data_IF_363764212151
#
_entry.id   IF_363764212151
#
_cell.length_a   1.000
_cell.length_b   1.000
_cell.length_c   1.000
_cell.angle_alpha   90.00
_cell.angle_beta   90.00
_cell.angle_gamma   90.00
#
_symmetry.space_group_name_H-M   'P 1'
#
loop_
_entity.id
_entity.type
_entity.pdbx_description
1 polymer ?
#
# COMPACT_ATOMS: atom_id res chain seq x y z
N UNK A 1 11.48 14.83 14.13
CA UNK A 1 12.29 13.60 13.43
C UNK A 1 13.59 13.40 14.38
N UNK A 2 14.21 12.19 14.55
CA UNK A 2 15.27 11.48 15.68
C UNK A 2 15.80 11.81 14.78
N UNK A 3 17.18 13.23 15.11
CA UNK A 3 18.26 13.33 14.64
C UNK A 3 19.37 12.33 13.72
N UNK A 4 19.65 12.35 12.68
CA UNK A 4 20.81 11.18 11.94
C UNK A 4 21.61 11.10 12.69
N UNK A 5 22.66 12.03 13.08
CA UNK A 5 23.75 12.00 13.88
C UNK A 5 23.44 10.72 15.54
N UNK A 6 22.06 11.27 16.07
CA UNK A 6 21.85 10.38 17.36
C UNK A 6 21.44 9.09 16.77
N UNK A 7 20.69 9.14 15.85
CA UNK A 7 20.61 7.36 15.85
C UNK A 7 22.07 6.61 15.06
N UNK A 8 23.33 7.46 14.76
CA UNK A 8 24.40 6.89 14.45
C UNK A 8 25.19 6.62 15.64
N UNK A 9 25.20 7.41 16.58
CA UNK A 9 25.39 7.17 17.70
C UNK A 9 24.82 5.76 18.50
N UNK A 10 23.79 5.77 18.57
CA UNK A 10 22.96 4.80 18.94
C UNK A 10 23.69 3.57 18.52
N UNK A 11 23.84 3.22 17.22
CA UNK A 11 24.24 2.21 16.51
C UNK A 11 26.06 2.08 17.10
N UNK A 12 26.32 3.03 16.72
CA UNK A 12 28.52 3.27 17.49
C UNK A 12 28.37 2.26 18.80
N UNK A 13 27.57 3.00 19.54
CA UNK A 13 27.65 2.37 20.57
C UNK A 13 26.68 1.22 21.63
N UNK A 14 26.18 0.89 20.43
CA UNK A 14 25.64 -0.94 20.42
C UNK A 14 24.31 -0.41 21.86
N UNK A 15 24.01 0.74 21.67
CA UNK A 15 22.72 1.03 22.49
C UNK A 15 21.38 0.21 21.86
N UNK A 16 21.14 -0.98 22.60
CA UNK A 16 19.67 -2.04 22.34
C UNK A 16 19.06 -2.28 23.45
N UNK A 17 17.72 -2.03 23.07
CA UNK A 17 16.32 -2.69 24.45
C UNK A 17 15.72 -4.12 23.46
N UNK A 18 15.95 -5.44 24.52
CA UNK A 18 15.72 -6.49 23.95
C UNK A 18 16.35 -6.55 22.34
N UNK A 19 18.22 -6.69 22.34
CA UNK A 19 18.92 -7.03 21.29
C UNK A 19 17.75 -6.19 20.08
N UNK A 20 17.40 -5.04 20.15
CA UNK A 20 17.30 -4.19 18.89
C UNK A 20 17.19 -2.87 19.04
N UNK A 21 17.58 -2.11 18.00
CA UNK A 21 18.18 -0.99 17.73
C UNK A 21 17.19 -0.16 17.82
N UNK A 22 16.19 0.70 18.90
CA UNK A 22 14.69 1.07 18.86
C UNK A 22 15.14 2.76 18.83
N UNK A 23 13.88 3.37 17.70
CA UNK A 23 14.06 4.58 17.73
C UNK A 23 13.54 5.31 19.10
N UNK A 24 12.79 4.64 19.92
CA UNK A 24 12.44 5.12 21.40
C UNK A 24 14.02 5.61 22.17
N UNK A 25 14.73 4.93 21.88
CA UNK A 25 16.33 5.12 22.86
C UNK A 25 17.10 6.22 22.22
N UNK A 26 16.52 6.58 21.11
CA UNK A 26 17.32 7.71 19.91
C UNK A 26 16.45 8.66 20.78
N UNK A 27 15.10 8.99 20.74
CA UNK A 27 14.27 10.06 21.29
C UNK A 27 14.90 10.19 22.74
N UNK A 28 14.67 9.24 23.22
CA UNK A 28 15.53 9.60 24.77
C UNK A 28 16.53 9.84 25.18
N UNK A 29 17.76 9.42 24.31
CA UNK A 29 18.98 10.47 24.24
C UNK A 29 18.14 11.57 23.80
N UNK A 30 17.78 12.02 22.87
CA UNK A 30 17.86 13.21 22.47
C UNK A 30 17.07 14.36 23.80
N UNK A 31 16.37 13.56 24.21
CA UNK A 31 15.38 14.37 25.34
C UNK A 31 16.16 14.45 26.64
N UNK A 32 17.09 13.56 27.05
CA UNK A 32 18.38 13.51 27.83
C UNK A 32 19.24 14.61 27.72
N UNK A 33 19.59 15.15 26.27
CA UNK A 33 20.20 16.20 26.01
C UNK A 33 19.50 17.80 25.95
N UNK A 34 18.65 17.91 26.01
CA UNK A 34 17.73 18.66 26.30
C UNK A 34 16.79 18.94 25.11
N UNK A 35 16.67 18.49 23.94
CA UNK A 35 15.86 18.86 22.99
C UNK A 35 14.85 18.82 23.01
N UNK A 36 13.99 19.72 23.05
CA UNK A 36 12.00 19.81 22.85
C UNK A 36 11.61 19.06 22.35
N UNK A 37 10.53 17.94 23.03
CA UNK A 37 9.52 17.39 22.13
C UNK A 37 8.44 18.11 22.26
N UNK A 38 7.53 18.62 21.12
CA UNK A 38 6.20 19.04 21.36
C UNK A 38 5.09 17.83 21.14
N UNK A 39 4.20 17.22 22.02
CA UNK A 39 3.71 16.56 20.97
C UNK A 39 2.07 17.09 20.61
N UNK A 40 1.46 16.40 19.64
CA UNK A 40 0.53 16.79 18.52
C UNK A 40 -0.45 15.86 19.11
N UNK A 41 -1.60 16.35 18.89
CA UNK A 41 -2.94 14.75 18.72
C UNK A 41 -3.05 14.61 17.18
N UNK A 42 -3.56 13.09 17.35
CA UNK A 42 -3.75 12.52 15.90
C UNK A 42 -5.18 12.34 15.72
N UNK A 43 -6.30 12.37 14.89
CA UNK A 43 -7.46 11.36 15.47
C UNK A 43 -7.51 10.06 14.93
N UNK A 44 -6.66 9.79 14.11
CA UNK A 44 -6.72 8.25 13.52
C UNK A 44 -4.99 8.01 13.06
N UNK A 45 -4.73 6.91 13.41
CA UNK A 45 -3.66 6.29 12.82
C UNK A 45 -3.96 4.96 12.60
N UNK A 46 -2.67 4.08 11.25
CA UNK A 46 -3.22 3.25 10.59
C UNK A 46 -2.11 2.57 10.87
N UNK A 47 -2.04 1.50 11.46
CA UNK A 47 -0.65 0.12 11.23
C UNK A 47 -0.59 -0.52 10.06
N UNK A 48 0.34 -0.16 8.75
CA UNK A 48 -0.04 -0.63 7.27
C UNK A 48 1.36 -2.26 7.64
N UNK A 49 1.62 -2.52 8.87
CA UNK A 49 2.58 -3.69 8.94
C UNK A 49 2.46 -4.98 8.18
N UNK A 50 0.86 -5.52 8.67
CA UNK A 50 0.64 -6.43 7.72
C UNK A 50 -0.30 -6.40 6.01
N UNK A 51 -0.09 -7.32 5.60
CA UNK A 51 -1.35 -7.14 4.55
C UNK A 51 -2.54 -6.91 5.14
N UNK A 52 -3.19 -7.45 5.69
CA UNK A 52 -4.62 -7.44 6.23
C UNK A 52 -4.92 -6.14 6.62
N UNK A 53 -4.34 -5.88 7.39
CA UNK A 53 -3.75 -4.06 7.93
C UNK A 53 -4.40 -2.99 6.76
N UNK A 54 -3.03 -3.18 5.80
CA UNK A 54 -2.79 -2.42 4.82
C UNK A 54 -4.36 -2.37 4.11
N UNK A 55 -5.07 -3.75 3.91
CA UNK A 55 -6.04 -3.75 3.10
C UNK A 55 -7.59 -2.79 3.88
N UNK A 56 -7.28 -3.29 5.64
CA UNK A 56 -8.65 -2.21 6.13
C UNK A 56 -8.18 -0.99 6.06
N UNK A 57 -6.67 -0.41 6.30
CA UNK A 57 -6.71 0.78 5.91
C UNK A 57 -7.32 1.28 4.36
N UNK A 58 -6.77 0.90 3.29
CA UNK A 58 -7.49 1.12 2.33
C UNK A 58 -9.29 1.50 2.20
N UNK A 59 -9.95 0.16 3.03
CA UNK A 59 -11.41 0.18 2.63
C UNK A 59 -11.67 1.57 3.37
N UNK A 60 -10.91 1.93 4.62
CA UNK A 60 -10.99 3.35 5.36
C UNK A 60 -11.02 4.32 4.36
N UNK A 61 -9.79 4.73 3.88
CA UNK A 61 -9.53 5.54 3.32
C UNK A 61 -10.09 5.97 1.81
N UNK A 62 -11.31 5.04 1.48
CA UNK A 62 -11.65 4.55 -0.05
C UNK A 62 -13.10 4.97 0.18
N UNK A 63 -13.68 5.35 2.31
CA UNK A 63 -14.98 5.69 2.09
C UNK A 63 -15.78 6.92 1.91
N UNK A 64 -14.34 7.68 1.68
CA UNK A 64 -14.47 9.40 1.32
C UNK A 64 -13.93 9.92 -0.15
N UNK A 65 -13.40 8.47 -0.69
CA UNK A 65 -12.94 8.80 -2.03
C UNK A 65 -13.83 9.51 -2.85
N UNK A 66 -13.77 10.55 -4.16
CA UNK A 66 -14.18 10.98 -4.87
C UNK A 66 -15.17 10.21 -5.56
N UNK A 67 -15.90 10.47 -6.26
CA UNK A 67 -16.48 9.27 -7.49
C UNK A 67 -15.27 9.13 -8.72
N UNK A 68 -15.01 8.06 -9.25
CA UNK A 68 -14.27 8.05 -10.40
C UNK A 68 -15.29 7.97 -11.70
N UNK A 69 -14.95 8.81 -12.45
CA UNK A 69 -15.72 8.78 -14.05
C UNK A 69 -16.21 7.03 -14.78
N UNK A 70 -17.15 7.06 -15.11
CA UNK A 70 -17.42 5.60 -15.85
C UNK A 70 -16.18 5.66 -16.72
N UNK A 71 -15.72 4.47 -17.25
CA UNK A 71 -14.61 3.73 -18.03
C UNK A 71 -15.51 2.53 -19.10
N UNK A 72 -14.83 3.54 -20.52
CA UNK A 72 -15.91 2.87 -21.26
C UNK A 72 -15.48 1.55 -21.52
N UNK A 73 -16.27 0.83 -21.85
CA UNK A 73 -15.98 -1.20 -21.76
C UNK A 73 -16.05 -1.86 -20.05
N UNK A 74 -15.67 -0.90 -19.60
CA UNK A 74 -15.36 -1.51 -18.15
C UNK A 74 -16.81 -1.22 -17.04
N UNK A 75 -17.22 -1.88 -15.76
CA UNK A 75 -17.96 -1.90 -14.77
C UNK A 75 -16.83 -1.18 -14.00
N UNK A 76 -17.55 -0.12 -12.99
CA UNK A 76 -16.39 0.31 -11.80
C UNK A 76 -17.69 0.69 -10.71
N UNK A 77 -17.27 -0.61 -9.49
CA UNK A 77 -18.05 0.04 -8.65
C UNK A 77 -17.85 0.48 -7.35
N UNK A 78 -18.26 1.28 -6.78
CA UNK A 78 -17.49 1.89 -6.08
C UNK A 78 -18.14 1.71 -3.98
N UNK A 79 -17.00 1.81 -3.46
CA UNK A 79 -15.84 2.81 -3.58
C UNK A 79 -14.53 2.02 -4.28
N UNK A 80 -13.76 3.29 -4.83
CA UNK A 80 -12.65 3.12 -5.58
C UNK A 80 -11.98 4.38 -5.52
N UNK A 81 -10.26 4.28 -6.22
CA UNK A 81 -9.69 5.05 -6.40
C UNK A 81 -8.86 4.45 -7.74
N UNK A 82 -8.58 5.12 -8.41
CA UNK A 82 -8.16 4.96 -10.16
C UNK A 82 -7.74 6.08 -10.70
N UNK A 83 -6.24 5.77 -10.27
CA UNK A 83 -5.36 7.38 -11.35
C UNK A 83 -5.86 6.91 -12.51
N UNK A 84 -5.21 8.81 -12.88
CA UNK A 84 -5.66 9.20 -14.63
C UNK A 84 -4.85 8.61 -15.75
N UNK A 85 -3.57 8.01 -14.81
CA UNK A 85 -2.61 7.06 -15.51
C UNK A 85 -2.88 5.81 -15.65
N UNK A 86 -4.05 5.17 -15.25
CA UNK A 86 -4.36 3.37 -15.17
C UNK A 86 -5.24 3.42 -16.87
N UNK A 87 -4.65 2.38 -17.65
CA UNK A 87 -4.98 1.91 -18.58
C UNK A 87 -6.46 0.44 -17.63
N UNK A 88 -7.70 0.65 -18.10
CA UNK A 88 -8.69 -0.80 -17.51
C UNK A 88 -9.26 -0.89 -19.25
N UNK A 89 -9.49 -1.91 -19.41
CA UNK A 89 -10.22 -2.25 -20.68
C UNK A 89 -10.71 -3.88 -20.07
N UNK A 90 -12.25 -3.59 -20.70
CA UNK A 90 -13.00 -5.15 -20.29
C UNK A 90 -12.96 -5.92 -19.24
N UNK A 91 -13.03 -4.75 -17.93
CA UNK A 91 -13.18 -5.01 -16.76
C UNK A 91 -13.91 -5.02 -15.69
N UNK A 92 -14.14 -5.75 -14.61
CA UNK A 92 -14.79 -4.86 -13.58
C UNK A 92 -13.50 -4.97 -12.26
N UNK A 93 -14.22 -3.27 -11.90
CA UNK A 93 -13.31 -2.76 -10.56
C UNK A 93 -14.26 -2.77 -9.65
N UNK A 94 -13.69 -2.68 -8.29
CA UNK A 94 -14.39 -2.38 -7.10
C UNK A 94 -15.15 -3.75 -6.52
N UNK A 95 -15.97 -3.79 -5.58
CA UNK A 95 -15.40 -2.20 -4.79
C UNK A 95 -14.43 -2.62 -3.62
N UNK A 96 -13.46 -1.43 -3.08
CA UNK A 96 -12.92 -1.69 -2.59
C UNK A 96 -11.11 -1.63 -2.90
N UNK A 97 -11.11 -0.74 -4.24
CA UNK A 97 -10.16 -1.10 -4.70
C UNK A 97 -9.15 -0.07 -5.22
N UNK A 98 -7.87 0.22 -4.96
CA UNK A 98 -7.19 1.17 -5.64
C UNK A 98 -6.29 0.84 -6.34
N UNK A 99 -6.06 1.58 -7.17
CA UNK A 99 -5.08 1.38 -8.96
C UNK A 99 -4.10 2.73 -8.39
N UNK A 100 -3.11 2.65 -8.64
CA UNK A 100 -1.86 3.45 -8.85
C UNK A 100 -1.42 3.49 -10.71
N UNK A 101 -1.14 4.77 -10.95
CA UNK A 101 -0.39 5.26 -11.76
C UNK A 101 0.01 4.04 -13.06
N UNK A 102 0.00 4.35 -14.16
CA UNK A 102 0.41 3.29 -15.55
C UNK A 102 0.32 1.81 -14.94
N UNK A 103 -0.64 1.40 -14.19
CA UNK A 103 -1.04 0.22 -14.00
C UNK A 103 -2.11 0.01 -15.83
N UNK A 104 -2.03 -0.92 -16.00
CA UNK A 104 -3.00 -1.83 -17.19
C UNK A 104 -3.53 -2.93 -17.02
N UNK A 105 -4.76 -2.94 -16.35
CA UNK A 105 -5.85 -4.19 -16.31
C UNK A 105 -6.61 -4.40 -17.52
N UNK A 106 -6.69 -5.72 -17.89
CA UNK A 106 -7.28 -6.12 -19.04
C UNK A 106 -8.06 -7.47 -18.61
N UNK A 107 -9.66 -7.42 -18.92
CA UNK A 107 -10.35 -8.62 -19.12
C UNK A 107 -10.45 -9.56 -17.52
N UNK A 108 -10.12 -8.41 -16.53
CA UNK A 108 -10.41 -8.73 -15.18
C UNK A 108 -11.03 -8.10 -14.32
N UNK A 109 -11.30 -9.66 -13.22
CA UNK A 109 -12.51 -8.87 -11.97
C UNK A 109 -11.32 -8.65 -10.99
N UNK A 110 -11.74 -7.79 -10.08
CA UNK A 110 -10.83 -6.88 -9.19
C UNK A 110 -11.55 -6.39 -8.29
N UNK A 111 -11.30 -6.74 -6.78
CA UNK A 111 -11.85 -6.48 -6.03
C UNK A 111 -11.12 -6.02 -4.74
N UNK A 112 -11.68 -5.83 -3.68
CA UNK A 112 -10.95 -5.31 -2.23
C UNK A 112 -9.22 -5.55 -2.46
N UNK A 113 -9.05 -4.74 -3.47
CA UNK A 113 -7.27 -4.76 -3.72
C UNK A 113 -6.67 -3.67 -4.03
N UNK A 114 -5.09 -3.68 -3.75
CA UNK A 114 -3.90 -2.18 -3.63
C UNK A 114 -3.33 -2.72 -5.02
N UNK A 115 -3.55 -1.69 -6.29
CA UNK A 115 -2.79 -2.21 -7.25
C UNK A 115 -1.51 -0.58 -7.67
N UNK A 116 -0.59 -1.50 -7.00
CA UNK A 116 0.98 -0.54 -7.18
C UNK A 116 1.50 -0.20 -8.61
N UNK A 117 1.83 1.40 -8.96
CA UNK A 117 2.15 1.82 -10.04
C UNK A 117 2.71 0.47 -11.03
N UNK A 118 2.74 0.89 -12.02
CA UNK A 118 3.57 -0.26 -13.57
C UNK A 118 2.52 -1.27 -13.64
N UNK A 119 1.69 -2.12 -12.57
CA UNK A 119 1.26 -3.21 -11.97
C UNK A 119 0.89 -3.58 -13.39
N UNK A 120 1.07 -5.11 -14.03
CA UNK A 120 0.30 -5.62 -14.98
C UNK A 120 -1.33 -6.25 -14.70
N UNK A 121 -2.16 -6.89 -15.00
CA UNK A 121 -3.16 -7.92 -14.32
C UNK A 121 -3.94 -7.79 -15.83
N UNK A 122 -4.25 -9.43 -16.55
CA UNK A 122 -4.54 -9.44 -17.62
C UNK A 122 -5.17 -11.26 -17.25
N UNK A 123 -6.45 -11.05 -17.59
CA UNK A 123 -7.07 -12.66 -17.89
C UNK A 123 -7.50 -12.97 -16.21
N UNK A 124 -7.65 -12.17 -15.09
CA UNK A 124 -7.32 -12.51 -13.70
C UNK A 124 -8.29 -12.33 -13.15
N UNK A 125 -8.71 -13.31 -11.54
CA UNK A 125 -9.63 -12.23 -10.81
C UNK A 125 -9.04 -12.33 -9.31
N UNK A 126 -9.04 -11.19 -9.06
CA UNK A 126 -8.33 -10.48 -7.82
C UNK A 126 -9.22 -10.80 -6.59
N UNK A 127 -9.21 -10.81 -5.57
CA UNK A 127 -10.20 -10.53 -4.23
C UNK A 127 -8.73 -10.57 -3.19
N UNK A 128 -8.99 -9.35 -2.33
CA UNK A 128 -8.24 -9.22 -1.41
C UNK A 128 -6.59 -9.24 -1.66
N UNK A 129 -6.18 -8.76 -2.39
CA UNK A 129 -4.98 -8.93 -3.05
C UNK A 129 -3.89 -7.33 -2.62
N UNK A 130 -2.53 -7.44 -2.53
CA UNK A 130 -1.92 -6.27 -2.78
C UNK A 130 -1.14 -7.06 -3.83
N UNK A 131 -0.84 -6.26 -5.07
CA UNK A 131 -0.11 -6.22 -5.99
C UNK A 131 1.36 -4.97 -6.16
N UNK A 132 2.50 -5.36 -6.13
CA UNK A 132 3.46 -4.67 -5.80
C UNK A 132 4.02 -3.78 -6.96
N UNK A 133 4.62 -2.96 -6.98
CA UNK A 133 5.13 -1.94 -8.33
C UNK A 133 5.89 -3.19 -9.36
N UNK A 134 5.18 -2.83 -10.85
CA UNK A 134 5.85 -3.41 -12.12
C UNK A 134 5.65 -5.14 -11.83
N UNK A 135 4.67 -5.51 -10.97
CA UNK A 135 4.29 -6.48 -11.13
C UNK A 135 3.71 -7.23 -12.30
N UNK A 136 3.60 -8.51 -12.72
CA UNK A 136 2.36 -8.67 -14.12
C UNK A 136 1.96 -10.22 -13.37
N UNK A 137 0.48 -10.07 -13.37
CA UNK A 137 -0.16 -11.09 -13.25
C UNK A 137 -1.48 -11.26 -14.38
N UNK A 138 -0.96 -13.30 -14.55
CA UNK A 138 -2.30 -13.56 -15.83
C UNK A 138 -2.79 -14.46 -15.41
N UNK A 139 -4.23 -14.77 -15.55
CA UNK A 139 -5.38 -15.60 -15.47
C UNK A 139 -4.87 -16.44 -14.21
N UNK A 140 -6.17 -16.68 -13.74
CA UNK A 140 -6.60 -17.62 -12.78
C UNK A 140 -7.35 -16.42 -11.65
N UNK A 141 -7.82 -17.50 -10.39
CA UNK A 141 -8.49 -16.72 -9.69
C UNK A 141 -7.95 -17.06 -8.08
N UNK A 142 -7.18 -16.20 -7.85
CA UNK A 142 -6.22 -16.39 -6.20
C UNK A 142 -5.88 -15.29 -6.19
N UNK A 143 -5.53 -15.38 -4.29
CA UNK A 143 -5.43 -14.10 -3.07
C UNK A 143 -3.71 -14.39 -3.61
N UNK A 144 -3.22 -12.90 -3.90
CA UNK A 144 -2.05 -12.58 -3.77
C UNK A 144 -1.47 -11.91 -3.28
N UNK A 145 -0.35 -11.47 -2.47
CA UNK A 145 0.42 -10.99 -2.12
C UNK A 145 1.70 -11.07 -2.50
N UNK A 146 2.16 -9.71 -3.43
CA UNK A 146 3.48 -9.58 -4.46
C UNK A 146 3.94 -8.49 -4.58
N UNK A 147 5.71 -8.75 -4.05
CA UNK A 147 6.36 -7.89 -4.34
C UNK A 147 6.52 -6.81 -5.61
N UNK A 148 7.59 -5.74 -5.53
CA UNK A 148 7.84 -5.27 -6.31
C UNK A 148 8.50 -6.24 -7.54
N UNK A 149 8.55 -5.39 -8.92
CA UNK A 149 8.83 -6.08 -9.92
C UNK A 149 8.53 -7.97 -10.30
N UNK A 150 7.41 -8.41 -9.61
CA UNK A 150 7.15 -9.92 -9.69
C UNK A 150 6.52 -9.73 -10.92
N UNK A 151 7.07 -11.07 -11.62
CA UNK A 151 6.41 -11.51 -12.97
C UNK A 151 6.04 -13.22 -12.80
N UNK A 152 4.23 -13.48 -12.72
CA UNK A 152 3.14 -14.59 -12.09
C UNK A 152 2.92 -14.54 -13.13
N UNK A 153 2.78 -16.62 -13.43
CA UNK A 153 1.68 -16.57 -14.53
C UNK A 153 0.91 -17.69 -14.37
N UNK A 154 -0.19 -17.82 -13.92
CA UNK A 154 -1.03 -18.83 -13.99
C UNK A 154 -1.61 -19.24 -15.00
N UNK A 155 -0.60 -21.00 -15.42
CA UNK A 155 -1.70 -21.95 -16.32
C UNK A 155 -2.61 -22.64 -16.40
#
# INVERSE_FOLDING_TARGET
>A
MADPGTIREIIERNITTNNEYQITDALQLMIGRGTEFVPFAIDEWFDCGKPEAMLETNRKLLKNAASTPPIEGSIVIPPVSISPGAEIVNSIIGPYVSIAERCVIQSSIVRDSVISAGATVTDAQLESCLIGANASIRGGFKKLDVGDSSDISFK
#
